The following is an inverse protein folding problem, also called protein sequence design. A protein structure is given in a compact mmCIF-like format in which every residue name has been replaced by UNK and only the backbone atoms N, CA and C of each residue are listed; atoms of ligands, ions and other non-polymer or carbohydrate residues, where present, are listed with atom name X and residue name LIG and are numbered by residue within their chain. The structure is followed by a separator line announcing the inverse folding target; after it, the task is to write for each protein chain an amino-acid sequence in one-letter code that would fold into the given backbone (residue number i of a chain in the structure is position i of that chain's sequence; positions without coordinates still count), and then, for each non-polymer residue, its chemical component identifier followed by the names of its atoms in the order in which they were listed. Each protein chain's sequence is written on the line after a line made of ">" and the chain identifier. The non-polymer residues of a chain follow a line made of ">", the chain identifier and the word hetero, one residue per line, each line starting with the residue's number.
data_IF_377810148462
#
_entry.id   IF_377810148462
#
_cell.length_a   1.000
_cell.length_b   1.000
_cell.length_c   1.000
_cell.angle_alpha   90.00
_cell.angle_beta   90.00
_cell.angle_gamma   90.00
#
_symmetry.space_group_name_H-M   'P 1'
#
loop_
_entity.id
_entity.type
_entity.pdbx_description
1 polymer ?
#
# COMPACT_ATOMS: atom_id res chain seq x y z
N UNK A 1 -14.88 16.49 1.25
CA UNK A 1 -15.15 14.78 1.82
C UNK A 1 -15.04 14.03 0.94
N UNK A 2 -14.94 13.03 0.86
CA UNK A 2 -14.70 11.79 -0.03
C UNK A 2 -15.54 10.39 0.45
N UNK A 3 -16.57 9.88 -0.76
CA UNK A 3 -17.52 9.30 -0.26
C UNK A 3 -16.66 7.78 -0.07
N UNK A 4 -16.79 7.07 0.69
CA UNK A 4 -16.03 5.55 0.85
C UNK A 4 -16.95 4.09 0.60
N UNK A 5 -16.02 3.64 0.03
CA UNK A 5 -16.79 2.42 -0.47
C UNK A 5 -16.03 1.13 -0.06
N UNK A 6 -17.14 -0.35 -0.10
CA UNK A 6 -16.27 -1.22 0.04
C UNK A 6 -16.22 -1.88 -1.52
N UNK A 7 -15.06 -2.43 -2.41
CA UNK A 7 -14.72 -3.39 -2.79
C UNK A 7 -13.40 -4.01 -3.10
N UNK A 8 -13.46 -4.97 -3.88
CA UNK A 8 -12.82 -6.64 -4.25
C UNK A 8 -11.41 -5.97 -5.06
N UNK A 9 -10.55 -6.71 -4.64
CA UNK A 9 -9.11 -6.59 -5.42
C UNK A 9 -8.81 -7.87 -4.89
N UNK A 10 -8.90 -8.88 -6.10
CA UNK A 10 -9.02 -10.23 -6.02
C UNK A 10 -9.63 -11.26 -5.10
N UNK A 11 -8.86 -11.86 -4.36
CA UNK A 11 -9.74 -11.92 -2.92
C UNK A 11 -10.02 -11.21 -1.63
N UNK A 12 -9.45 -9.98 -1.51
CA UNK A 12 -9.45 -8.96 -0.33
C UNK A 12 -10.74 -7.87 -0.73
N UNK A 13 -11.20 -7.65 0.35
CA UNK A 13 -12.57 -7.02 0.84
C UNK A 13 -11.21 -5.68 1.21
N UNK A 14 -11.89 -4.13 0.38
CA UNK A 14 -11.08 -3.13 0.56
C UNK A 14 -12.00 -2.42 1.10
N UNK A 15 -12.02 -1.19 2.23
CA UNK A 15 -12.44 -0.12 2.47
C UNK A 15 -12.42 1.25 2.32
N UNK A 16 -12.29 2.04 1.66
CA UNK A 16 -10.99 3.31 1.13
C UNK A 16 -12.16 3.94 0.41
N UNK A 17 -11.27 5.43 -0.02
CA UNK A 17 -11.72 6.44 -0.71
C UNK A 17 -12.18 6.12 -1.97
N UNK A 18 -13.16 5.94 -2.69
CA UNK A 18 -13.89 6.01 -3.82
C UNK A 18 -12.94 6.79 -4.82
N UNK A 19 -12.52 7.62 -4.89
CA UNK A 19 -11.63 8.68 -5.84
C UNK A 19 -10.37 7.81 -5.94
N UNK A 20 -9.85 7.29 -4.67
CA UNK A 20 -8.65 6.49 -4.48
C UNK A 20 -8.97 4.90 -4.93
N UNK A 21 -9.67 4.58 -5.34
CA UNK A 21 -10.37 3.03 -5.80
C UNK A 21 -8.80 2.38 -7.21
N UNK A 22 -8.68 3.52 -8.25
CA UNK A 22 -8.24 2.71 -9.72
C UNK A 22 -6.66 2.64 -9.09
N UNK A 23 -6.11 3.76 -8.23
CA UNK A 23 -4.81 4.09 -7.83
C UNK A 23 -4.43 2.77 -6.35
N UNK A 24 -5.46 2.48 -5.99
CA UNK A 24 -5.23 1.14 -4.73
C UNK A 24 -5.40 0.09 -5.59
N UNK A 25 -5.72 -0.56 -6.65
CA UNK A 25 -5.76 -1.84 -7.56
C UNK A 25 -4.57 -1.28 -8.38
N UNK A 26 -4.13 -0.53 -8.91
CA UNK A 26 -2.59 -0.58 -9.76
C UNK A 26 -1.80 -0.43 -8.53
N UNK A 27 -1.75 -0.79 -7.65
CA UNK A 27 -0.69 -1.02 -6.51
C UNK A 27 -0.92 -2.20 -5.90
N UNK A 28 -2.11 -2.61 -5.94
CA UNK A 28 -2.34 -4.57 -5.82
C UNK A 28 -1.71 -4.99 -7.11
N UNK A 29 -2.23 -4.33 -8.25
CA UNK A 29 -1.59 -4.95 -8.97
C UNK A 29 -0.34 -5.30 -9.45
N UNK A 30 0.66 -4.23 -9.31
CA UNK A 30 2.09 -3.83 -9.23
C UNK A 30 2.45 -5.07 -8.20
N UNK A 31 2.69 -4.71 -7.16
CA UNK A 31 2.30 -5.93 -5.99
C UNK A 31 3.00 -7.02 -5.98
N UNK A 32 1.63 -7.75 -6.24
CA UNK A 32 1.22 -9.11 -7.54
C UNK A 32 3.11 -9.48 -8.09
N UNK A 33 3.19 -8.61 -9.00
CA UNK A 33 4.48 -8.76 -10.08
C UNK A 33 5.51 -8.62 -9.43
N UNK A 34 5.84 -8.35 -7.66
CA UNK A 34 7.59 -8.14 -7.21
C UNK A 34 7.32 -9.08 -6.16
N UNK A 35 8.17 -9.97 -6.33
CA UNK A 35 8.45 -11.32 -5.63
C UNK A 35 8.96 -11.23 -4.33
N UNK A 36 9.59 -10.25 -4.07
CA UNK A 36 9.84 -9.21 -3.35
C UNK A 36 9.13 -8.73 -1.96
N UNK A 37 7.50 -8.52 -2.06
CA UNK A 37 6.91 -7.65 -1.56
C UNK A 37 5.75 -8.86 -1.26
N UNK A 38 5.51 -9.18 0.51
CA UNK A 38 4.53 -10.21 1.10
C UNK A 38 3.42 -9.60 1.07
N UNK A 39 3.12 -9.05 1.81
CA UNK A 39 1.92 -7.51 1.81
C UNK A 39 1.97 -6.54 1.33
N UNK A 40 0.89 -5.83 1.30
CA UNK A 40 0.61 -4.41 1.39
C UNK A 40 -0.49 -4.04 1.64
N UNK A 41 -0.50 -3.19 3.06
CA UNK A 41 -1.71 -1.98 4.07
C UNK A 41 -1.57 -1.38 3.56
N UNK A 42 -3.07 -0.41 2.80
CA UNK A 42 -3.36 0.55 3.18
C UNK A 42 -3.41 1.49 4.12
N UNK A 43 -2.92 2.67 4.88
CA UNK A 43 -3.79 3.06 6.14
C UNK A 43 -3.77 4.74 5.92
N UNK A 44 -4.04 5.28 6.91
CA UNK A 44 -4.37 6.79 6.66
C UNK A 44 -5.42 7.41 6.22
N UNK A 45 -5.62 8.71 5.71
CA UNK A 45 -6.70 9.01 5.11
C UNK A 45 -7.34 8.93 4.05
N UNK A 46 -6.33 7.70 3.55
CA UNK A 46 -7.24 6.94 1.76
C UNK A 46 -8.03 6.77 2.80
N UNK A 47 -8.38 5.43 3.85
CA UNK A 47 -9.04 4.86 4.18
C UNK A 47 -10.57 5.25 4.65
N UNK A 48 -10.66 6.82 4.58
CA UNK A 48 -11.88 7.32 5.66
C UNK A 48 -12.50 8.50 4.55
N UNK A 49 -13.25 8.88 5.13
CA UNK A 49 -14.06 10.31 4.57
C UNK A 49 -13.04 11.37 4.84
N UNK A 50 -12.08 11.53 5.44
CA UNK A 50 -11.43 12.58 5.21
C UNK A 50 -10.38 12.95 4.53
N UNK A 51 -10.30 12.36 3.22
CA UNK A 51 -9.41 11.75 2.11
C UNK A 51 -10.15 13.01 1.15
N UNK A 52 -9.48 13.36 0.21
CA UNK A 52 -9.61 14.33 -0.55
C UNK A 52 -8.79 13.90 -2.05
N UNK A 53 -9.02 14.57 -2.88
CA UNK A 53 -8.44 14.47 -4.45
C UNK A 53 -7.00 14.74 -3.98
N UNK A 54 -6.11 15.47 -2.95
CA UNK A 54 -5.06 15.89 -2.94
C UNK A 54 -4.77 15.02 -1.76
N UNK A 55 -5.13 14.30 -1.04
CA UNK A 55 -5.17 13.15 0.19
C UNK A 55 -3.73 12.49 -0.88
N UNK A 56 -2.69 12.26 0.39
CA UNK A 56 -1.30 10.95 0.20
C UNK A 56 -1.95 9.68 0.44
N UNK A 57 -1.40 8.84 -0.35
CA UNK A 57 -2.30 7.36 -0.30
C UNK A 57 -1.03 6.54 0.72
N UNK A 58 -1.02 6.51 1.86
CA UNK A 58 -0.14 6.02 2.70
C UNK A 58 -0.05 4.18 2.87
N UNK A 59 0.80 3.55 2.09
CA UNK A 59 0.80 2.13 2.24
C UNK A 59 2.36 1.81 3.56
N UNK A 60 1.87 0.53 3.56
CA UNK A 60 2.79 -0.10 4.03
C UNK A 60 3.45 -1.45 3.45
N UNK A 61 4.88 -1.46 3.48
CA UNK A 61 5.04 -2.53 2.14
C UNK A 61 5.65 -3.86 3.27
N UNK A 62 5.50 -5.24 3.18
CA UNK A 62 6.33 -5.60 4.17
C UNK A 62 6.77 -6.97 3.18
N UNK A 63 7.93 -7.34 3.65
CA UNK A 63 8.82 -8.41 2.92
C UNK A 63 9.86 -9.13 3.59
N UNK A 64 10.40 -9.82 3.09
CA UNK A 64 11.18 -10.90 3.94
C UNK A 64 12.86 -10.44 4.06
N UNK A 65 13.36 -9.28 3.06
CA UNK A 65 14.45 -8.74 3.20
C UNK A 65 14.55 -7.72 4.32
N UNK A 66 15.82 -6.78 4.35
CA UNK A 66 15.98 -6.38 5.30
C UNK A 66 15.69 -5.14 4.43
N UNK A 67 15.78 -3.69 4.95
CA UNK A 67 15.28 -2.32 4.33
C UNK A 67 16.35 -1.99 3.30
N UNK A 68 17.64 -2.21 3.66
CA UNK A 68 18.74 -1.68 2.66
C UNK A 68 18.80 -3.09 1.17
N UNK A 69 18.61 -4.27 1.90
CA UNK A 69 18.61 -5.06 0.49
C UNK A 69 17.35 -4.48 -0.12
N UNK A 70 16.02 -4.59 0.13
CA UNK A 70 14.83 -4.00 -0.52
C UNK A 70 15.31 -2.98 -1.66
N UNK A 71 15.60 -1.97 -0.81
CA UNK A 71 15.77 -0.34 -1.30
C UNK A 71 16.90 -1.00 -2.86
N UNK A 72 17.61 -1.98 -2.60
CA UNK A 72 18.85 -2.10 -3.63
C UNK A 72 18.13 -3.14 -5.11
N UNK A 73 16.62 -4.04 -4.71
CA UNK A 73 15.79 -5.04 -5.15
C UNK A 73 15.56 -4.09 -7.01
N UNK A 74 16.17 -4.65 -7.42
CA UNK A 74 15.67 -4.13 -8.86
C UNK A 74 13.93 -4.07 -9.07
N UNK A 75 13.40 -5.25 -8.63
CA UNK A 75 11.37 -5.40 -8.84
C UNK A 75 11.27 -4.91 -7.38
N UNK A 76 11.84 -4.64 -6.60
CA UNK A 76 10.99 -3.54 -6.06
C UNK A 76 10.93 -1.68 -6.17
N UNK A 77 12.43 -1.49 -6.78
CA UNK A 77 12.56 -0.54 -7.48
C UNK A 77 11.24 -0.37 -8.65
N UNK A 78 11.17 -1.21 -9.65
CA UNK A 78 10.31 -0.80 -10.37
C UNK A 78 8.90 -0.83 -10.05
N UNK A 79 8.82 -1.49 -8.70
CA UNK A 79 7.37 -1.68 -8.25
C UNK A 79 6.90 0.14 -7.90
N UNK A 80 7.69 0.68 -7.03
CA UNK A 80 7.42 2.01 -6.77
C UNK A 80 7.55 2.97 -7.88
N UNK A 81 8.86 2.46 -8.79
CA UNK A 81 8.66 3.64 -9.84
C UNK A 81 7.42 3.47 -10.97
N UNK A 82 6.64 2.61 -11.08
CA UNK A 82 5.71 2.10 -11.71
C UNK A 82 4.31 2.79 -11.00
N UNK A 83 4.69 2.67 -9.36
CA UNK A 83 3.10 3.33 -8.90
C UNK A 83 3.27 4.76 -9.10
N UNK A 84 4.34 5.46 -8.77
CA UNK A 84 4.72 7.29 -9.50
C UNK A 84 4.24 7.60 -10.92
N UNK A 85 4.57 6.05 -11.74
CA UNK A 85 4.50 6.44 -13.19
C UNK A 85 2.57 6.15 -13.70
N UNK A 86 1.98 5.85 -12.53
CA UNK A 86 0.54 5.59 -12.97
C UNK A 86 -0.24 7.24 -13.19
N UNK A 87 0.27 7.83 -12.05
CA UNK A 87 -0.06 8.74 -12.32
C UNK A 87 0.63 10.19 -11.10
N UNK A 88 1.57 10.93 -11.72
CA UNK A 88 2.41 11.73 -11.43
C UNK A 88 1.74 12.62 -10.40
N UNK A 89 0.80 13.09 -10.58
CA UNK A 89 -0.33 13.93 -9.78
C UNK A 89 -0.34 13.56 -8.45
N UNK A 90 -0.03 11.95 -8.17
CA UNK A 90 -0.75 11.65 -6.81
C UNK A 90 0.37 11.04 -6.12
N UNK A 91 0.37 11.81 -4.67
CA UNK A 91 1.22 11.53 -4.19
C UNK A 91 1.27 10.15 -3.23
N UNK A 92 2.60 9.32 -2.74
CA UNK A 92 2.33 8.35 -1.88
C UNK A 92 3.37 8.01 -0.68
N UNK A 93 3.17 7.77 0.18
CA UNK A 93 4.00 7.77 1.74
C UNK A 93 4.17 6.10 1.40
N UNK A 94 5.45 5.11 1.34
CA UNK A 94 5.47 3.95 1.29
C UNK A 94 6.50 3.96 2.54
N UNK A 95 5.76 3.30 3.44
CA UNK A 95 7.13 2.64 4.86
C UNK A 95 7.25 1.00 4.16
N UNK A 96 8.44 0.35 4.50
CA UNK A 96 8.68 -0.57 4.74
C UNK A 96 9.04 -1.59 5.68
N UNK A 97 8.56 -2.47 5.78
CA UNK A 97 8.58 -3.38 7.83
C UNK A 97 9.28 -4.92 6.99
N UNK A 98 10.37 -5.50 7.73
CA UNK A 98 10.54 -6.78 7.27
C UNK A 98 9.55 -7.45 8.08
N UNK A 99 9.36 -8.59 7.13
CA UNK A 99 7.87 -9.30 7.55
C UNK A 99 8.15 -10.42 8.59
N UNK A 100 9.03 -10.50 8.90
CA UNK A 100 9.43 -12.01 9.88
C UNK A 100 10.08 -11.15 11.42
N UNK A 101 10.10 -9.70 11.47
CA UNK A 101 10.35 -9.17 12.33
C UNK A 101 9.38 -8.43 13.30
N UNK A 102 9.27 -8.68 14.43
CA UNK A 102 8.40 -8.08 15.80
C UNK A 102 8.40 -6.45 15.35
N UNK A 103 7.05 -5.91 14.97
CA UNK A 103 7.49 -4.44 14.69
C UNK A 103 6.37 -3.99 15.65
N UNK A 104 6.82 -2.75 16.67
CA UNK A 104 6.21 -2.08 17.58
C UNK A 104 6.31 -0.47 17.16
N UNK A 105 5.08 -0.15 17.94
CA UNK A 105 4.96 1.43 18.31
C UNK A 105 3.55 1.75 17.74
N UNK A 106 3.05 3.11 17.77
CA UNK A 106 2.28 3.63 17.58
C UNK A 106 1.41 3.79 16.07
N UNK A 107 2.63 3.45 15.50
CA UNK A 107 2.27 3.28 13.62
C UNK A 107 2.21 2.02 13.19
N UNK A 108 2.52 1.20 13.59
CA UNK A 108 2.53 -0.45 13.23
C UNK A 108 1.29 -0.26 13.84
N UNK A 109 0.57 0.04 15.07
CA UNK A 109 -0.64 -0.51 15.23
C UNK A 109 -2.02 0.64 14.78
N UNK A 110 -1.62 1.50 13.75
CA UNK A 110 -1.95 2.03 12.84
C UNK A 110 -2.09 1.34 11.71
N UNK A 111 -1.12 0.75 11.38
CA UNK A 111 -1.30 0.33 9.72
C UNK A 111 -2.24 -1.40 10.08
N UNK A 112 -2.00 -1.86 11.29
CA UNK A 112 -2.39 -3.25 11.45
C UNK A 112 -4.14 -3.06 11.66
N UNK A 113 -4.60 -1.60 11.79
CA UNK A 113 -5.83 -1.31 11.26
C UNK A 113 -6.33 -1.08 10.21
N UNK A 114 -5.40 -0.98 9.29
CA UNK A 114 -5.83 -0.62 8.16
C UNK A 114 -6.50 -1.89 7.04
N UNK A 115 -6.04 -1.34 5.94
CA UNK A 115 -7.10 -2.49 4.59
C UNK A 115 -6.03 -2.89 4.35
N UNK A 116 -5.74 -4.52 3.52
CA UNK A 116 -5.08 -5.22 3.45
C UNK A 116 -5.26 -5.19 1.58
N UNK A 117 -4.61 -4.24 0.90
CA UNK A 117 -4.62 -4.31 -0.47
C UNK A 117 -3.64 -5.54 -1.84
N UNK A 118 -2.93 -6.50 -0.65
CA UNK A 118 -2.04 -7.53 -1.41
C UNK A 118 -1.49 -8.58 -0.34
N UNK A 119 -1.65 -9.58 -0.06
CA UNK A 119 -0.98 -10.45 0.38
C UNK A 119 -0.28 -11.93 -0.45
N UNK A 120 0.33 -11.92 -0.14
CA UNK A 120 1.25 -13.15 -0.73
C UNK A 120 0.79 -14.29 -0.61
N UNK A 121 0.45 -15.64 -1.38
CA UNK A 121 -0.25 -16.77 -0.95
C UNK A 121 0.86 -17.30 0.00
#
# INVERSE_FOLDING_TARGET
>A
MCRVITFKIGDKTVKAAEIKKDYLMNIANLAKDCASIDRVILFGSATGADCTGESDIDIAVFGKKTESQMLKSKDYKSFIRNIFKYDFSQDYDVLYFESEKQNHGAIIDNINKGEVLYEKA
#
